data_IF_990313050688
#
_entry.id   IF_990313050688
#
_cell.length_a   1.000
_cell.length_b   1.000
_cell.length_c   1.000
_cell.angle_alpha   90.00
_cell.angle_beta   90.00
_cell.angle_gamma   90.00
#
_symmetry.space_group_name_H-M   'P 1'
#
loop_
_entity.id
_entity.type
_entity.pdbx_description
1 polymer ?
#
# COMPACT_ATOMS: atom_id res chain seq x y z
N UNK A 1 -69.27 -25.66 52.87
CA UNK A 1 -67.44 -25.10 52.67
C UNK A 1 -66.79 -26.19 51.83
N UNK A 2 -66.50 -27.52 52.65
CA UNK A 2 -65.96 -28.40 51.93
C UNK A 2 -65.91 -29.22 50.35
N UNK A 3 -67.80 -29.34 49.88
CA UNK A 3 -67.90 -29.32 48.93
C UNK A 3 -67.94 -28.02 47.52
N UNK A 4 -67.53 -27.15 48.53
CA UNK A 4 -66.99 -25.60 47.15
C UNK A 4 -65.05 -25.97 47.13
N UNK A 5 -64.48 -26.67 48.15
CA UNK A 5 -63.46 -26.79 48.02
C UNK A 5 -63.03 -27.81 46.99
N UNK A 6 -63.98 -28.93 47.02
CA UNK A 6 -63.64 -29.96 45.95
C UNK A 6 -64.26 -29.41 44.60
N UNK A 7 -65.16 -28.96 44.52
CA UNK A 7 -65.66 -28.02 43.41
C UNK A 7 -64.36 -27.23 43.00
N UNK A 8 -63.80 -26.37 43.67
CA UNK A 8 -62.57 -25.49 42.67
C UNK A 8 -61.21 -26.33 42.18
N UNK A 9 -61.33 -27.59 43.09
CA UNK A 9 -60.17 -28.51 42.95
C UNK A 9 -60.04 -29.05 41.63
N UNK A 10 -61.50 -29.66 41.73
CA UNK A 10 -62.04 -30.50 40.32
C UNK A 10 -62.15 -29.59 39.13
N UNK A 11 -62.03 -28.43 39.07
CA UNK A 11 -62.55 -27.01 37.87
C UNK A 11 -60.62 -27.58 37.54
N UNK A 12 -59.76 -27.50 38.58
CA UNK A 12 -57.82 -27.58 38.29
C UNK A 12 -57.94 -28.80 37.54
N UNK A 13 -58.62 -29.96 38.14
CA UNK A 13 -58.67 -30.95 37.66
C UNK A 13 -58.46 -31.79 36.36
N UNK A 14 -59.53 -30.55 35.66
CA UNK A 14 -60.36 -30.86 34.67
C UNK A 14 -59.49 -29.88 33.44
N UNK A 15 -58.85 -28.78 33.92
CA UNK A 15 -57.77 -27.78 33.46
C UNK A 15 -56.55 -28.54 32.89
N UNK A 16 -56.22 -29.52 33.48
CA UNK A 16 -55.35 -30.65 32.88
C UNK A 16 -55.47 -31.88 33.18
N UNK A 17 -56.92 -32.08 32.21
CA UNK A 17 -57.19 -33.14 31.50
C UNK A 17 -57.42 -34.41 32.65
N UNK A 18 -57.83 -34.13 33.67
CA UNK A 18 -57.94 -35.47 34.99
C UNK A 18 -59.23 -35.55 35.22
N UNK A 19 -59.71 -36.71 35.83
CA UNK A 19 -61.04 -36.55 36.42
C UNK A 19 -61.49 -35.68 37.72
N UNK A 20 -62.71 -35.54 37.03
CA UNK A 20 -63.03 -34.94 38.81
C UNK A 20 -63.31 -35.92 39.83
N UNK A 21 -62.95 -35.17 41.23
CA UNK A 21 -63.75 -36.27 42.33
C UNK A 21 -65.00 -36.22 42.48
N UNK A 22 -65.19 -36.97 43.29
CA UNK A 22 -67.02 -37.46 43.92
C UNK A 22 -66.66 -37.20 45.34
N UNK A 23 -67.57 -36.53 46.40
CA UNK A 23 -67.79 -37.03 47.72
C UNK A 23 -69.14 -38.07 47.44
N UNK A 24 -68.61 -39.13 48.10
CA UNK A 24 -69.46 -40.75 48.17
C UNK A 24 -70.28 -40.49 49.39
N UNK A 25 -71.42 -40.84 49.34
CA UNK A 25 -72.19 -40.86 50.83
C UNK A 25 -72.07 -42.35 51.75
N UNK A 26 -71.68 -42.12 53.30
CA UNK A 26 -71.86 -43.47 53.53
C UNK A 26 -72.77 -44.61 53.49
N UNK A 27 -72.75 -45.50 52.30
CA UNK A 27 -73.58 -46.59 52.42
C UNK A 27 -72.63 -47.85 52.08
N UNK A 28 -71.44 -47.77 51.90
CA UNK A 28 -70.91 -49.37 52.41
C UNK A 28 -69.58 -48.92 52.56
N UNK A 29 -68.80 -49.15 53.89
CA UNK A 29 -67.33 -48.69 53.42
C UNK A 29 -66.26 -49.64 53.36
N UNK A 30 -66.57 -51.07 53.40
CA UNK A 30 -65.35 -52.02 53.24
C UNK A 30 -64.63 -52.08 52.28
N UNK A 31 -64.09 -51.21 50.83
CA UNK A 31 -63.13 -51.01 50.51
C UNK A 31 -62.75 -49.25 49.63
N UNK A 32 -63.11 -48.39 51.37
CA UNK A 32 -63.22 -47.20 51.25
C UNK A 32 -61.95 -46.79 52.29
N UNK A 33 -61.19 -46.15 51.66
CA UNK A 33 -60.10 -45.11 52.79
C UNK A 33 -60.65 -44.40 53.49
N UNK A 34 -61.02 -43.91 54.39
CA UNK A 34 -62.34 -43.04 55.27
C UNK A 34 -60.86 -42.27 56.19
N UNK A 35 -61.25 -40.44 54.78
CA UNK A 35 -60.30 -39.36 55.74
C UNK A 35 -60.44 -38.97 56.62
N UNK A 36 -59.98 -38.74 58.06
CA UNK A 36 -60.58 -37.55 58.81
C UNK A 36 -60.71 -36.55 58.12
N UNK A 37 -61.36 -35.22 59.01
CA UNK A 37 -61.55 -33.92 58.79
C UNK A 37 -59.68 -33.14 58.25
N UNK A 38 -59.62 -33.32 58.95
CA UNK A 38 -57.80 -32.54 58.94
C UNK A 38 -57.11 -33.26 57.57
N UNK A 39 -56.75 -34.83 57.63
CA UNK A 39 -56.16 -35.41 56.24
C UNK A 39 -56.91 -34.96 55.19
N UNK A 40 -58.22 -34.76 55.33
CA UNK A 40 -58.94 -34.55 54.02
C UNK A 40 -58.78 -32.96 53.62
N UNK A 41 -58.82 -32.15 54.78
CA UNK A 41 -58.18 -30.47 54.59
C UNK A 41 -57.05 -30.37 54.09
N UNK A 42 -55.95 -31.40 54.55
CA UNK A 42 -54.61 -31.31 54.26
C UNK A 42 -54.23 -31.83 52.61
N UNK A 43 -55.12 -32.99 52.51
CA UNK A 43 -55.24 -33.26 51.31
C UNK A 43 -55.92 -32.59 49.90
N UNK A 44 -56.88 -31.83 50.21
CA UNK A 44 -57.36 -30.78 49.76
C UNK A 44 -55.97 -29.83 49.07
N UNK A 45 -55.59 -29.41 50.12
CA UNK A 45 -54.56 -28.17 50.08
C UNK A 45 -53.53 -28.44 49.42
N UNK A 46 -52.97 -29.66 49.40
CA UNK A 46 -51.79 -30.80 48.96
C UNK A 46 -52.31 -30.84 47.42
N UNK A 47 -52.92 -31.03 47.07
CA UNK A 47 -53.87 -31.06 45.29
C UNK A 47 -53.83 -29.89 44.77
N UNK A 48 -54.72 -28.81 45.18
CA UNK A 48 -54.65 -27.33 44.73
C UNK A 48 -52.98 -27.00 44.77
N UNK A 49 -52.74 -27.45 45.69
CA UNK A 49 -50.82 -26.37 45.24
C UNK A 49 -50.22 -27.15 44.01
N UNK A 50 -50.09 -28.50 44.59
CA UNK A 50 -49.94 -29.46 43.08
C UNK A 50 -50.00 -28.94 41.98
N UNK A 51 -51.38 -28.30 41.64
CA UNK A 51 -51.86 -28.26 40.06
C UNK A 51 -51.38 -26.68 39.90
N UNK A 52 -52.00 -25.70 40.98
CA UNK A 52 -50.77 -24.16 40.77
C UNK A 52 -49.43 -23.96 40.58
N UNK A 53 -48.88 -24.86 41.31
CA UNK A 53 -47.08 -25.22 40.87
C UNK A 53 -46.91 -25.92 39.70
N UNK A 54 -48.01 -27.15 39.16
CA UNK A 54 -47.81 -27.72 37.82
C UNK A 54 -48.12 -26.64 36.52
N UNK A 55 -49.31 -25.38 36.35
CA UNK A 55 -49.24 -24.79 35.75
C UNK A 55 -48.17 -23.64 36.07
N UNK A 56 -47.41 -23.12 36.67
CA UNK A 56 -46.69 -22.75 36.63
C UNK A 56 -45.27 -23.21 36.07
N UNK A 57 -45.03 -24.43 36.43
CA UNK A 57 -43.92 -25.12 35.68
C UNK A 57 -44.09 -24.65 34.13
N UNK A 58 -45.40 -25.51 33.79
CA UNK A 58 -45.34 -25.69 32.25
C UNK A 58 -45.62 -24.11 31.10
N UNK A 59 -46.27 -23.04 32.19
CA UNK A 59 -45.50 -21.68 31.48
C UNK A 59 -43.78 -21.59 31.80
N UNK A 60 -42.99 -21.82 32.72
CA UNK A 60 -41.66 -21.89 32.50
C UNK A 60 -41.29 -22.63 31.55
N UNK A 61 -41.57 -23.72 31.13
CA UNK A 61 -41.13 -24.55 30.36
C UNK A 61 -41.22 -23.91 29.01
N UNK A 62 -42.90 -23.80 28.72
CA UNK A 62 -43.00 -23.08 27.82
C UNK A 62 -42.10 -21.80 26.80
N UNK A 63 -41.93 -20.69 28.29
CA UNK A 63 -41.23 -19.41 28.01
C UNK A 63 -40.00 -20.23 27.67
N UNK A 64 -39.09 -20.82 28.55
CA UNK A 64 -37.85 -21.63 27.87
C UNK A 64 -37.49 -22.05 26.78
N UNK A 65 -38.40 -22.64 26.18
CA UNK A 65 -38.65 -23.67 24.62
C UNK A 65 -38.60 -22.21 23.78
N UNK A 66 -39.52 -21.54 23.83
CA UNK A 66 -39.59 -20.10 23.03
C UNK A 66 -38.42 -19.60 22.80
N UNK A 67 -37.73 -18.88 24.12
CA UNK A 67 -36.69 -18.19 24.36
C UNK A 67 -35.31 -19.31 23.67
N UNK A 68 -35.22 -20.59 23.73
CA UNK A 68 -34.34 -21.16 23.14
C UNK A 68 -34.17 -21.30 21.41
N UNK A 69 -35.52 -21.30 21.06
CA UNK A 69 -35.82 -21.11 19.58
C UNK A 69 -35.35 -19.61 19.09
N UNK A 70 -35.69 -18.90 20.34
CA UNK A 70 -35.39 -17.30 19.37
C UNK A 70 -33.82 -17.27 19.50
N UNK A 71 -33.50 -18.03 20.52
CA UNK A 71 -31.49 -18.04 20.77
C UNK A 71 -31.32 -18.55 19.79
N UNK A 72 -31.95 -19.61 19.34
CA UNK A 72 -30.99 -20.41 17.87
C UNK A 72 -30.99 -19.69 16.57
N UNK A 73 -32.37 -18.77 16.45
CA UNK A 73 -32.51 -18.16 15.32
C UNK A 73 -31.41 -16.85 15.28
N UNK A 74 -31.24 -16.15 16.36
CA UNK A 74 -29.91 -15.48 16.20
C UNK A 74 -28.69 -15.81 16.14
N UNK A 75 -28.26 -16.91 16.85
CA UNK A 75 -27.01 -17.19 16.71
C UNK A 75 -26.98 -17.83 15.46
N UNK A 76 -27.66 -18.24 14.22
CA UNK A 76 -27.68 -18.41 13.00
C UNK A 76 -27.22 -17.05 12.36
N UNK A 77 -27.95 -16.37 12.43
CA UNK A 77 -27.82 -14.50 12.25
C UNK A 77 -26.62 -14.00 12.30
N UNK A 78 -25.97 -14.09 13.94
CA UNK A 78 -24.97 -13.80 14.25
C UNK A 78 -23.52 -14.64 13.71
N UNK A 79 -23.94 -15.81 13.11
CA UNK A 79 -22.70 -16.97 12.23
C UNK A 79 -22.78 -16.39 10.80
N UNK A 80 -23.87 -16.41 10.16
CA UNK A 80 -23.68 -15.64 9.25
C UNK A 80 -23.45 -14.56 8.97
N UNK A 81 -24.00 -13.22 9.36
CA UNK A 81 -22.72 -11.98 9.72
C UNK A 81 -21.16 -12.44 10.02
N UNK A 82 -21.06 -13.18 10.86
CA UNK A 82 -19.40 -13.32 11.49
C UNK A 82 -18.46 -13.84 10.13
N UNK A 83 -19.21 -14.70 9.00
CA UNK A 83 -18.84 -15.28 8.22
C UNK A 83 -18.76 -14.64 6.81
N UNK A 84 -19.78 -13.32 7.07
CA UNK A 84 -19.80 -12.22 5.91
C UNK A 84 -18.40 -11.34 6.36
N UNK A 85 -18.36 -11.08 7.75
CA UNK A 85 -16.88 -10.53 8.02
C UNK A 85 -15.88 -10.53 7.54
N UNK A 86 -15.63 -11.99 8.17
CA UNK A 86 -14.32 -13.04 7.73
C UNK A 86 -14.26 -12.86 6.36
N UNK A 87 -14.80 -13.42 5.32
CA UNK A 87 -14.92 -13.23 3.73
C UNK A 87 -14.50 -11.59 3.57
N UNK A 88 -15.11 -10.48 4.35
CA UNK A 88 -14.75 -9.33 3.79
C UNK A 88 -13.19 -9.02 4.45
N UNK A 89 -12.68 -9.25 5.67
CA UNK A 89 -11.46 -9.37 6.13
C UNK A 89 -10.58 -9.56 5.43
N UNK A 90 -10.81 -11.34 4.82
CA UNK A 90 -9.76 -11.55 3.98
C UNK A 90 -9.81 -11.21 2.09
N UNK A 91 -10.88 -10.61 1.65
CA UNK A 91 -11.11 -9.92 0.55
C UNK A 91 -9.77 -8.00 1.02
N UNK A 92 -10.14 -7.43 1.63
CA UNK A 92 -9.46 -6.45 2.34
C UNK A 92 -7.84 -6.74 2.26
N UNK A 93 -7.46 -7.87 3.06
CA UNK A 93 -6.45 -8.51 3.07
C UNK A 93 -5.04 -8.59 1.69
N UNK A 94 -6.11 -9.37 0.76
CA UNK A 94 -5.70 -9.73 -0.31
C UNK A 94 -5.35 -8.48 -1.42
N UNK A 95 -6.20 -7.47 -1.33
CA UNK A 95 -6.29 -5.93 -1.58
C UNK A 95 -5.37 -5.01 -1.40
N UNK A 96 -4.90 -5.36 0.29
CA UNK A 96 -3.64 -4.64 0.63
C UNK A 96 -2.10 -5.21 0.19
N UNK A 97 -1.91 -6.70 0.45
CA UNK A 97 -0.96 -7.41 -0.09
C UNK A 97 -0.27 -7.32 -2.09
N UNK A 98 -1.54 -7.02 -2.62
CA UNK A 98 -1.75 -6.80 -4.11
C UNK A 98 -1.21 -5.24 -4.24
N UNK A 99 -1.75 -4.55 -3.41
CA UNK A 99 -1.52 -2.86 -3.54
C UNK A 99 0.11 -2.44 -2.67
N UNK A 100 0.23 -3.65 -1.84
CA UNK A 100 2.12 -3.27 -1.09
C UNK A 100 2.90 -3.89 -2.29
N UNK A 101 2.53 -4.94 -2.89
CA UNK A 101 3.76 -5.65 -4.20
C UNK A 101 3.63 -4.34 -5.00
N UNK A 102 2.29 -3.86 -5.55
CA UNK A 102 2.53 -2.49 -6.64
C UNK A 102 3.76 -1.55 -5.85
N UNK A 103 3.57 -1.15 -4.91
CA UNK A 103 4.10 0.03 -4.43
C UNK A 103 5.81 -0.24 -4.06
N UNK A 104 5.97 -1.70 -3.32
CA UNK A 104 7.34 -2.40 -3.98
C UNK A 104 7.94 -2.00 -5.56
N UNK A 105 7.61 -2.35 -6.49
CA UNK A 105 7.24 -2.92 -8.02
C UNK A 105 8.07 -1.55 -8.39
N UNK A 106 6.78 -0.12 -7.96
CA UNK A 106 7.23 1.46 -8.46
C UNK A 106 8.40 2.17 -7.93
N UNK A 107 8.76 1.53 -6.88
CA UNK A 107 10.01 1.98 -5.85
C UNK A 107 11.12 1.53 -7.16
N UNK A 108 10.87 0.34 -6.74
CA UNK A 108 12.07 -0.21 -7.52
C UNK A 108 12.33 0.45 -8.79
N UNK A 109 11.21 0.15 -9.89
CA UNK A 109 11.61 1.10 -10.87
C UNK A 109 11.80 2.05 -10.54
N UNK A 110 11.56 3.32 -9.73
CA UNK A 110 12.00 4.30 -9.80
C UNK A 110 13.66 4.57 -9.55
N UNK A 111 13.86 3.58 -8.52
CA UNK A 111 15.18 3.85 -8.22
C UNK A 111 16.41 3.25 -9.47
N UNK A 112 15.51 2.44 -10.10
CA UNK A 112 16.64 1.84 -11.00
C UNK A 112 16.18 3.22 -12.32
N UNK A 113 15.36 3.61 -12.51
CA UNK A 113 15.81 5.28 -13.11
C UNK A 113 16.55 6.00 -12.87
N UNK A 114 16.30 6.43 -11.45
CA UNK A 114 17.06 7.59 -10.90
C UNK A 114 18.87 6.73 -10.80
N UNK A 115 19.15 5.60 -10.95
CA UNK A 115 20.30 4.83 -10.82
C UNK A 115 20.74 5.25 -12.65
N UNK A 116 20.38 4.70 -13.21
CA UNK A 116 20.36 4.83 -14.83
C UNK A 116 20.82 6.25 -15.21
N UNK A 117 19.85 7.43 -14.62
CA UNK A 117 20.44 8.64 -14.76
C UNK A 117 21.61 9.46 -14.24
N UNK A 118 21.35 8.84 -12.86
CA UNK A 118 23.29 8.71 -12.38
C UNK A 118 24.08 8.12 -13.23
N UNK A 119 24.18 7.40 -13.86
CA UNK A 119 25.36 6.70 -14.32
C UNK A 119 25.42 7.35 -15.63
N UNK A 120 24.47 8.32 -16.83
CA UNK A 120 24.53 9.05 -17.30
C UNK A 120 25.53 10.27 -17.25
N UNK A 121 24.91 10.52 -16.55
CA UNK A 121 25.55 12.18 -16.02
C UNK A 121 26.70 11.78 -15.30
N UNK A 122 27.51 10.57 -14.71
CA UNK A 122 28.75 10.36 -14.44
C UNK A 122 29.71 10.45 -16.07
N UNK A 123 28.69 9.86 -17.10
CA UNK A 123 29.48 9.52 -17.85
C UNK A 123 29.62 11.16 -19.06
N UNK A 124 28.90 11.53 -19.02
CA UNK A 124 28.83 12.83 -19.51
C UNK A 124 29.53 13.99 -18.63
N UNK A 125 29.94 13.63 -17.44
CA UNK A 125 30.75 15.05 -16.87
C UNK A 125 32.41 14.24 -16.82
N UNK A 126 32.64 12.99 -16.93
CA UNK A 126 34.32 12.45 -17.81
C UNK A 126 34.67 13.02 -18.99
N UNK A 127 33.22 13.10 -20.08
CA UNK A 127 33.33 13.31 -21.54
C UNK A 127 33.74 14.58 -21.81
N UNK A 128 32.62 15.24 -20.67
CA UNK A 128 33.18 17.16 -20.91
C UNK A 128 34.44 17.42 -20.24
N UNK A 129 35.47 16.68 -19.33
CA UNK A 129 36.46 16.82 -18.89
C UNK A 129 37.65 16.30 -19.65
N UNK A 130 37.21 15.52 -20.40
CA UNK A 130 37.94 15.31 -21.32
C UNK A 130 38.13 16.00 -22.81
N UNK A 131 36.89 16.47 -22.85
CA UNK A 131 36.83 17.48 -24.24
C UNK A 131 37.28 18.74 -23.80
N UNK A 132 37.32 19.05 -22.43
CA UNK A 132 37.49 20.43 -22.24
C UNK A 132 39.42 20.23 -21.66
N UNK A 133 39.91 19.59 -21.70
CA UNK A 133 41.19 19.17 -21.77
C UNK A 133 42.02 18.82 -22.83
N UNK A 134 41.27 17.97 -24.13
CA UNK A 134 41.45 18.52 -25.54
C UNK A 134 41.45 19.99 -26.03
N UNK A 135 40.51 20.91 -25.54
CA UNK A 135 40.03 22.74 -26.14
C UNK A 135 41.21 23.41 -25.34
N UNK A 136 41.96 22.70 -24.17
CA UNK A 136 43.15 23.56 -23.57
C UNK A 136 44.14 23.40 -24.09
N UNK A 137 44.93 21.60 -24.76
CA UNK A 137 45.71 21.17 -25.46
C UNK A 137 45.83 22.32 -26.56
N UNK A 138 44.60 22.08 -27.50
CA UNK A 138 44.63 22.89 -28.81
C UNK A 138 44.79 24.41 -28.84
N UNK A 139 44.54 25.36 -27.69
CA UNK A 139 44.88 26.53 -27.38
C UNK A 139 46.37 26.51 -27.25
N UNK A 140 47.05 25.87 -26.50
CA UNK A 140 48.33 26.05 -26.17
C UNK A 140 49.20 25.57 -27.43
N UNK A 141 48.83 24.68 -28.65
CA UNK A 141 49.21 24.46 -30.03
C UNK A 141 48.80 25.87 -30.79
N UNK A 142 47.91 26.05 -30.86
CA UNK A 142 47.63 27.67 -31.31
C UNK A 142 48.83 28.93 -31.06
N UNK A 143 48.72 28.69 -29.75
CA UNK A 143 49.62 29.77 -29.52
C UNK A 143 51.21 29.73 -29.92
N UNK A 144 51.33 28.64 -29.36
CA UNK A 144 52.65 28.58 -30.29
C UNK A 144 53.10 28.33 -31.36
N UNK A 145 51.89 27.54 -32.18
CA UNK A 145 52.17 28.71 -33.73
C UNK A 145 52.01 29.83 -34.10
N UNK A 146 51.22 30.55 -33.38
CA UNK A 146 51.36 31.91 -33.35
C UNK A 146 52.32 32.95 -32.83
N UNK A 147 53.39 32.27 -32.47
CA UNK A 147 54.59 32.45 -32.11
C UNK A 147 55.81 32.03 -32.70
N UNK A 148 55.75 31.40 -33.20
CA UNK A 148 55.87 30.65 -34.45
C UNK A 148 56.26 31.70 -35.67
N UNK A 149 54.87 31.48 -36.04
CA UNK A 149 54.34 32.66 -37.65
C UNK A 149 55.05 34.21 -37.56
N UNK A 150 54.80 34.48 -36.14
CA UNK A 150 55.22 36.09 -35.35
C UNK A 150 56.88 36.10 -36.07
N UNK A 151 57.35 35.04 -35.50
CA UNK A 151 59.01 35.16 -35.50
C UNK A 151 59.41 35.02 -37.16
N UNK A 152 58.81 34.00 -37.64
CA UNK A 152 59.39 33.96 -38.85
C UNK A 152 58.66 34.98 -40.40
N UNK A 153 58.02 35.87 -39.60
CA UNK A 153 57.65 36.86 -40.12
C UNK A 153 58.72 38.07 -39.80
N UNK A 154 59.20 38.00 -38.85
CA UNK A 154 59.88 38.78 -38.44
C UNK A 154 61.41 38.97 -39.12
N UNK A 155 61.80 37.34 -39.37
CA UNK A 155 62.94 36.91 -40.15
C UNK A 155 62.88 37.40 -41.77
N UNK A 156 61.52 37.10 -42.33
CA UNK A 156 61.09 37.16 -43.33
C UNK A 156 61.71 38.79 -43.54
N UNK A 157 61.22 39.93 -42.85
CA UNK A 157 61.67 40.87 -43.00
C UNK A 157 62.70 41.42 -42.88
N UNK A 158 63.31 41.06 -41.91
CA UNK A 158 65.14 41.39 -41.97
C UNK A 158 65.69 40.89 -42.90
N UNK A 159 65.40 39.57 -43.48
CA UNK A 159 66.22 38.87 -44.49
C UNK A 159 65.77 40.40 -46.15
N UNK A 160 64.71 40.39 -46.30
CA UNK A 160 64.39 41.12 -47.51
C UNK A 160 65.07 42.65 -47.21
N UNK A 161 64.98 42.99 -46.27
CA UNK A 161 65.68 44.07 -45.92
C UNK A 161 67.35 44.37 -46.32
N UNK A 162 67.55 43.11 -45.76
CA UNK A 162 69.18 42.99 -46.40
C UNK A 162 69.81 42.80 -47.43
N UNK A 163 68.49 41.88 -48.04
CA UNK A 163 68.73 41.79 -49.38
C UNK A 163 68.64 43.12 -50.42
N UNK A 164 67.72 43.82 -50.25
CA UNK A 164 67.74 45.29 -50.96
C UNK A 164 68.96 45.98 -50.44
N UNK A 165 69.41 46.02 -49.21
CA UNK A 165 70.88 47.05 -48.93
C UNK A 165 72.03 46.21 -49.60
N UNK A 166 72.38 44.76 -50.17
CA UNK A 166 72.84 44.03 -50.79
C UNK A 166 72.70 44.45 -51.93
N UNK A 167 72.07 44.27 -52.97
CA UNK A 167 70.95 44.59 -54.28
C UNK A 167 71.68 46.36 -54.38
N UNK A 168 71.38 47.49 -53.32
CA UNK A 168 72.07 48.03 -53.31
C UNK A 168 73.31 48.37 -53.82
N UNK A 169 74.00 48.02 -52.81
CA UNK A 169 75.35 47.65 -52.62
C UNK A 169 76.36 47.48 -53.89
N UNK A 170 75.89 46.47 -54.45
CA UNK A 170 76.40 45.62 -55.70
C UNK A 170 76.11 46.90 -56.84
N UNK A 171 75.19 47.45 -56.65
CA UNK A 171 74.27 48.01 -57.93
C UNK A 171 75.53 49.76 -57.97
N UNK A 172 75.67 50.12 -56.57
CA UNK A 172 76.69 51.11 -56.35
C UNK A 172 78.61 50.18 -57.27
N UNK A 173 78.33 49.34 -56.82
CA UNK A 173 80.20 48.48 -56.97
C UNK A 173 80.06 48.87 -58.48
N UNK A 174 79.36 48.26 -59.04
CA UNK A 174 78.88 47.67 -60.61
C UNK A 174 78.89 49.09 -61.17
N UNK A 175 78.06 50.42 -61.13
CA UNK A 175 78.31 51.47 -61.64
C UNK A 175 79.77 52.03 -61.05
N UNK A 176 80.54 51.64 -60.16
CA UNK A 176 81.86 52.60 -59.83
C UNK A 176 82.67 51.57 -61.12
N UNK A 177 82.70 50.09 -61.31
CA UNK A 177 83.61 49.72 -62.01
C UNK A 177 83.16 50.37 -63.55
N UNK A 178 81.68 50.79 -64.27
CA UNK A 178 81.25 51.02 -65.29
C UNK A 178 82.07 52.12 -65.62
N UNK A 179 82.53 52.80 -64.76
CA UNK A 179 83.14 54.76 -64.86
C UNK A 179 84.66 54.27 -65.28
N UNK A 180 85.15 52.98 -64.61
CA UNK A 180 86.46 52.88 -64.90
C UNK A 180 86.88 52.17 -66.08
N UNK A 181 85.92 51.73 -66.64
CA UNK A 181 86.04 50.64 -68.00
C UNK A 181 86.73 52.00 -69.54
N UNK A 182 87.59 52.39 -69.94
CA UNK A 182 87.81 53.28 -70.95
C UNK A 182 86.51 52.76 -72.15
N UNK A 183 85.45 53.85 -72.58
CA UNK A 183 84.57 53.50 -73.56
C UNK A 183 84.87 53.64 -74.75
N UNK A 184 85.37 52.43 -75.26
CA UNK A 184 85.31 52.45 -76.63
C UNK A 184 84.20 53.05 -77.38
N UNK A 185 84.36 52.93 -78.84
CA UNK A 185 83.27 53.82 -80.00
C UNK A 185 82.49 53.06 -80.07
N UNK A 186 81.87 51.84 -79.56
CA UNK A 186 80.30 51.76 -79.87
C UNK A 186 79.35 51.64 -79.08
N UNK A 187 79.58 52.61 -78.19
CA UNK A 187 78.33 53.51 -77.03
C UNK A 187 77.35 54.17 -77.31
N UNK A 188 77.86 54.72 -78.92
CA UNK A 188 77.00 55.50 -79.07
C UNK A 188 75.56 55.91 -80.49
N UNK A 189 74.98 54.39 -80.00
CA UNK A 189 73.91 54.40 -81.29
C UNK A 189 72.46 54.29 -80.27
#
# INVERSE_FOLDING_TARGET
>A
QEEAEWESINVLLMMHGLKPLSLVKRTDLTDLIVFDKQSSQRMRQNLKTLMEETTRQQNVIRELIETNQQLKSELQLEQSRAADQEQRANDLEQIMESVKSKIGELEDESLNRVCQEQNKIKDLQMEHKALQAKCQHYKKIRMEQQETIASLQKDIYRLRKEEEERIVTQNRVFAYLCKRVPHTVLDRQ
#
